data_IF_129238163640
#
_entry.id   IF_129238163640
#
_cell.length_a   1.000
_cell.length_b   1.000
_cell.length_c   1.000
_cell.angle_alpha   90.00
_cell.angle_beta   90.00
_cell.angle_gamma   90.00
#
_symmetry.space_group_name_H-M   'P 1'
#
loop_
_entity.id
_entity.type
_entity.pdbx_description
1 polymer ?
#
# COMPACT_ATOMS: atom_id res chain seq x y z
N UNK A 1 -4.29 19.01 30.10
CA UNK A 1 -3.37 19.30 29.26
C UNK A 1 -3.46 18.09 27.97
N UNK A 2 -3.57 18.74 26.86
CA UNK A 2 -3.89 17.85 25.83
C UNK A 2 -3.44 16.73 25.18
N UNK A 3 -3.60 15.71 24.64
CA UNK A 3 -2.41 14.75 23.48
C UNK A 3 -2.05 15.20 22.78
N UNK A 4 -0.65 14.98 22.96
CA UNK A 4 -0.27 14.92 21.49
C UNK A 4 -0.35 14.67 20.00
N UNK A 5 -0.58 15.02 19.16
CA UNK A 5 -0.77 14.66 18.13
C UNK A 5 0.28 14.24 17.32
N UNK A 6 0.42 13.13 16.65
CA UNK A 6 1.48 12.24 16.44
C UNK A 6 1.50 12.26 14.13
N UNK A 7 -0.02 11.85 14.27
CA UNK A 7 -0.24 11.46 12.74
C UNK A 7 -1.73 11.96 12.75
N UNK A 8 -2.43 12.05 11.67
CA UNK A 8 -4.06 12.08 11.42
C UNK A 8 -4.32 11.08 9.67
N UNK A 9 -4.93 9.95 10.32
CA UNK A 9 -5.46 8.84 9.16
C UNK A 9 -6.97 9.79 8.06
N UNK A 10 -5.86 10.01 7.39
CA UNK A 10 -6.79 10.80 5.69
C UNK A 10 -7.92 10.13 5.47
N UNK A 11 -7.49 9.07 4.91
CA UNK A 11 -8.35 8.04 4.60
C UNK A 11 -7.77 6.59 4.49
N UNK A 12 -9.05 5.51 4.26
CA UNK A 12 -8.31 4.27 4.11
C UNK A 12 -9.12 3.22 3.40
N UNK A 13 -8.85 2.49 2.39
CA UNK A 13 -9.75 1.91 1.29
C UNK A 13 -9.64 0.44 1.32
N UNK A 14 -10.23 -0.77 1.42
CA UNK A 14 -10.88 -1.86 1.26
C UNK A 14 -10.89 -2.99 0.38
N UNK A 15 -10.38 -3.75 -0.21
CA UNK A 15 -10.62 -4.38 -1.63
C UNK A 15 -10.50 -6.30 -1.38
N UNK A 16 -11.33 -6.73 -2.05
CA UNK A 16 -11.08 -8.54 -1.41
C UNK A 16 -11.41 -9.13 -3.39
N UNK A 17 -10.40 -9.93 -3.59
CA UNK A 17 -9.96 -10.42 -4.84
C UNK A 17 -11.11 -11.63 -4.86
N UNK A 18 -11.96 -12.50 -5.33
CA UNK A 18 -12.64 -13.32 -5.37
C UNK A 18 -12.28 -14.87 -6.25
N UNK A 19 -10.67 -14.27 -6.96
CA UNK A 19 -10.44 -15.52 -8.04
C UNK A 19 -10.09 -16.78 -6.98
N UNK A 20 -9.26 -16.34 -6.62
CA UNK A 20 -8.27 -17.90 -5.51
C UNK A 20 -8.22 -17.25 -4.37
N UNK A 21 -8.53 -18.20 -3.09
CA UNK A 21 -8.47 -18.16 -1.70
C UNK A 21 -6.54 -17.51 -0.95
N UNK A 22 -5.70 -18.14 -1.99
CA UNK A 22 -4.55 -18.04 -1.50
C UNK A 22 -3.64 -16.95 -2.53
N UNK A 23 -3.92 -16.61 -4.09
CA UNK A 23 -3.28 -16.68 -4.97
C UNK A 23 -3.52 -15.15 -4.95
N UNK A 24 -2.31 -14.25 -4.26
CA UNK A 24 -2.97 -12.83 -4.73
C UNK A 24 -3.13 -12.11 -6.07
N UNK A 25 -3.74 -11.43 -6.37
CA UNK A 25 -3.85 -10.28 -7.37
C UNK A 25 -3.44 -8.92 -7.44
N UNK A 26 -2.99 -8.43 -8.54
CA UNK A 26 -3.01 -7.01 -8.68
C UNK A 26 -4.36 -6.06 -8.97
N UNK A 27 -5.21 -6.62 -8.97
CA UNK A 27 -6.68 -5.84 -9.06
C UNK A 27 -7.02 -5.67 -7.74
N UNK A 28 -6.52 -6.54 -6.66
CA UNK A 28 -7.09 -6.14 -5.05
C UNK A 28 -6.10 -5.22 -4.43
N UNK A 29 -5.09 -4.80 -4.69
CA UNK A 29 -4.38 -3.75 -4.06
C UNK A 29 -4.34 -2.62 -4.52
N UNK A 30 -4.20 -2.63 -5.90
CA UNK A 30 -4.88 -1.52 -6.97
C UNK A 30 -6.26 -0.81 -6.03
N UNK A 31 -7.10 -1.52 -6.56
CA UNK A 31 -8.46 -1.04 -5.69
C UNK A 31 -8.30 -0.58 -3.81
N UNK A 32 -8.24 -0.97 -3.76
CA UNK A 32 -7.32 -0.90 -1.89
C UNK A 32 -6.83 0.77 -1.88
N UNK A 33 -5.64 0.62 -2.96
CA UNK A 33 -4.87 1.87 -2.57
C UNK A 33 -5.56 3.26 -3.63
N UNK A 34 -6.54 2.78 -4.35
CA UNK A 34 -6.97 3.91 -5.25
C UNK A 34 -8.39 4.02 -4.22
N UNK A 35 -9.03 3.50 -3.71
CA UNK A 35 -10.16 4.30 -2.53
C UNK A 35 -9.92 4.58 -1.46
N UNK A 36 -8.52 4.25 -0.87
CA UNK A 36 -7.76 5.22 0.14
C UNK A 36 -7.84 6.48 -0.35
N UNK A 37 -6.96 6.79 -1.93
CA UNK A 37 -6.94 8.40 -2.17
C UNK A 37 -7.78 9.08 -2.26
N UNK A 38 -8.60 8.48 -2.87
CA UNK A 38 -10.23 8.90 -3.00
C UNK A 38 -10.89 9.41 -1.46
N UNK A 39 -10.78 8.38 -0.89
CA UNK A 39 -11.25 8.72 0.50
C UNK A 39 -10.58 10.03 1.44
N UNK A 40 -9.09 10.40 1.10
CA UNK A 40 -8.63 11.10 1.65
C UNK A 40 -8.57 12.05 0.99
N UNK A 41 -9.18 11.97 -0.42
CA UNK A 41 -9.00 13.15 -1.55
C UNK A 41 -7.66 14.07 -1.73
N UNK A 42 -6.89 12.89 -2.02
CA UNK A 42 -5.30 12.91 -2.40
C UNK A 42 -4.82 12.58 -3.77
N UNK A 43 -3.86 13.14 -4.38
CA UNK A 43 -3.48 12.48 -5.50
C UNK A 43 -2.51 11.80 -5.46
N UNK A 44 -2.03 10.41 -6.55
CA UNK A 44 -0.90 10.13 -6.24
C UNK A 44 0.12 10.69 -6.06
N UNK A 45 0.44 11.97 -6.79
CA UNK A 45 1.69 12.68 -6.44
C UNK A 45 1.86 13.36 -4.84
N UNK A 46 0.56 13.02 -4.18
CA UNK A 46 1.16 13.42 -2.86
C UNK A 46 1.24 12.87 -1.86
N UNK A 47 1.79 11.46 -2.35
CA UNK A 47 2.57 10.86 -1.32
C UNK A 47 3.90 10.94 -1.87
N UNK A 48 4.65 11.01 -0.61
CA UNK A 48 6.05 10.72 -0.69
C UNK A 48 6.71 9.12 -0.41
N UNK A 49 6.09 8.51 0.34
CA UNK A 49 6.41 7.02 0.99
C UNK A 49 5.28 6.37 1.15
N UNK A 50 5.51 4.86 0.78
CA UNK A 50 4.61 3.92 0.55
C UNK A 50 5.72 2.77 1.49
N UNK A 51 4.81 2.57 2.95
CA UNK A 51 5.29 1.26 3.50
C UNK A 51 4.57 -0.14 3.31
N UNK A 52 5.40 -0.41 2.25
CA UNK A 52 4.62 -2.00 1.94
C UNK A 52 3.95 -2.79 2.50
N UNK A 53 3.37 -3.78 2.12
CA UNK A 53 3.29 -5.06 2.64
C UNK A 53 4.17 -5.75 2.69
N UNK A 54 5.33 -6.05 1.90
CA UNK A 54 7.10 -6.60 1.50
C UNK A 54 7.25 -7.89 2.41
N UNK A 55 6.45 -8.71 1.94
CA UNK A 55 6.40 -10.05 2.45
C UNK A 55 7.77 -10.91 1.96
N UNK A 56 8.39 -10.04 1.37
CA UNK A 56 9.70 -11.23 0.37
C UNK A 56 9.68 -12.38 -0.15
N UNK A 57 8.24 -12.68 -0.75
CA UNK A 57 7.91 -13.59 -1.58
C UNK A 57 8.07 -13.28 -2.94
N UNK A 58 7.95 -13.83 -3.49
CA UNK A 58 8.95 -13.05 -5.04
C UNK A 58 7.46 -13.17 -5.94
N UNK A 59 6.21 -13.73 -5.81
CA UNK A 59 5.27 -13.73 -6.36
C UNK A 59 4.31 -12.41 -5.57
N UNK A 60 4.50 -12.26 -4.40
CA UNK A 60 3.74 -11.16 -3.55
C UNK A 60 4.39 -10.03 -4.02
N UNK A 61 6.14 -9.82 -3.96
CA UNK A 61 6.29 -8.92 -4.16
C UNK A 61 6.29 -8.09 -5.43
N UNK A 62 6.15 -9.17 -6.75
CA UNK A 62 6.01 -8.71 -7.79
C UNK A 62 4.91 -8.37 -8.39
N UNK A 63 3.73 -8.38 -7.46
CA UNK A 63 2.05 -7.98 -8.02
C UNK A 63 2.33 -7.05 -7.10
N UNK A 64 2.80 -6.67 -5.52
CA UNK A 64 2.54 -5.42 -5.00
C UNK A 64 3.24 -4.43 -5.73
N UNK A 65 4.47 -4.97 -6.20
CA UNK A 65 5.38 -3.39 -6.86
C UNK A 65 4.53 -2.90 -8.52
N UNK A 66 3.74 -4.32 -8.88
CA UNK A 66 2.67 -3.82 -10.27
C UNK A 66 1.70 -3.24 -9.96
N UNK A 67 1.23 -3.35 -8.85
CA UNK A 67 -0.17 -2.60 -8.31
C UNK A 67 0.17 -1.43 -8.14
N UNK A 68 1.36 -0.89 -7.09
CA UNK A 68 1.74 0.47 -6.99
C UNK A 68 2.44 1.09 -8.54
N UNK A 69 2.63 0.68 -9.31
CA UNK A 69 3.15 1.32 -10.44
C UNK A 69 1.77 1.54 -10.80
N UNK A 70 0.86 0.80 -11.09
CA UNK A 70 -0.45 1.29 -11.85
C UNK A 70 -1.26 2.21 -11.35
N UNK A 71 -1.17 2.36 -9.79
CA UNK A 71 -1.70 3.34 -9.23
C UNK A 71 -0.91 5.12 -9.48
N UNK A 72 0.51 4.88 -9.08
CA UNK A 72 1.24 6.16 -9.05
C UNK A 72 1.33 6.67 -10.27
N UNK A 73 1.61 5.50 -11.70
CA UNK A 73 2.08 5.98 -12.77
C UNK A 73 3.23 6.47 -12.63
N UNK A 74 3.89 7.48 -13.05
CA UNK A 74 4.73 8.17 -13.44
C UNK A 74 5.71 8.57 -11.82
N UNK A 75 5.23 8.47 -11.03
CA UNK A 75 5.18 9.07 -9.56
C UNK A 75 6.10 7.34 -8.86
N UNK A 76 5.56 6.85 -9.68
CA UNK A 76 5.92 5.19 -9.17
C UNK A 76 7.81 5.36 -9.11
N UNK A 77 8.47 5.62 -10.13
CA UNK A 77 9.87 6.22 -10.26
C UNK A 77 10.15 6.81 -9.09
N UNK A 78 9.69 7.23 -8.43
CA UNK A 78 10.50 8.81 -7.68
C UNK A 78 10.23 8.54 -5.94
N UNK A 79 8.93 7.51 -6.07
CA UNK A 79 8.01 7.41 -4.90
C UNK A 79 9.35 6.25 -3.91
N UNK A 80 9.28 6.95 -2.77
CA UNK A 80 9.71 6.20 -1.62
C UNK A 80 9.44 4.77 -0.95
N UNK A 81 9.87 3.62 -0.95
CA UNK A 81 9.09 2.42 -0.82
C UNK A 81 9.92 1.34 0.31
N UNK A 82 9.54 0.65 1.15
CA UNK A 82 9.80 0.25 2.04
C UNK A 82 9.36 -0.42 2.67
N UNK A 83 9.51 -1.85 3.46
CA UNK A 83 8.49 -2.67 4.64
C UNK A 83 9.29 -2.75 5.57
N UNK A 84 8.84 -2.33 6.67
CA UNK A 84 9.18 -2.94 8.15
C UNK A 84 9.07 -3.81 8.47
N UNK A 85 9.07 -5.23 7.87
CA UNK A 85 9.27 -6.01 8.79
C UNK A 85 10.85 -6.52 7.58
N UNK A 86 11.38 -5.78 6.84
CA UNK A 86 12.92 -6.13 7.00
C UNK A 86 13.89 -6.47 8.26
N UNK A 87 12.94 -5.36 9.07
CA UNK A 87 13.52 -4.93 10.54
C UNK A 87 12.77 -5.78 11.45
N UNK A 88 11.89 -5.97 11.66
CA UNK A 88 10.94 -6.99 12.32
C UNK A 88 10.50 -8.27 12.64
N UNK A 89 10.90 -8.88 11.36
CA UNK A 89 10.00 -9.78 10.71
C UNK A 89 8.10 -9.46 10.31
N UNK A 90 7.53 -10.52 10.75
CA UNK A 90 6.59 -10.73 10.25
C UNK A 90 5.52 -10.91 11.98
N UNK A 91 5.61 -9.20 12.17
CA UNK A 91 4.65 -9.87 13.26
C UNK A 91 3.01 -9.77 13.20
N UNK A 92 2.76 -10.93 13.55
CA UNK A 92 1.51 -11.37 13.21
C UNK A 92 0.37 -10.99 14.52
N UNK A 93 -0.33 -9.88 14.55
CA UNK A 93 -2.04 -9.63 15.09
C UNK A 93 -3.01 -9.82 14.79
#
# INVERSE_FOLDING_TARGET
AGATILAELAGAGLSGDASDIVAPTIEGPEAAMRFCLVDARLNPEDIDYVNAHGTGTKANDQIETAAIKRVFGDHAHRLSISSTKSMHAHCLG
#
